data_IF_393924015848
#
_entry.id   IF_393924015848
#
_cell.length_a   1.000
_cell.length_b   1.000
_cell.length_c   1.000
_cell.angle_alpha   90.00
_cell.angle_beta   90.00
_cell.angle_gamma   90.00
#
_symmetry.space_group_name_H-M   'P 1'
#
loop_
_entity.id
_entity.type
_entity.pdbx_description
1 polymer ?
#
# COMPACT_ATOMS: atom_id res chain seq x y z
N UNK A 1 2.54 -14.47 3.49
CA UNK A 1 2.18 -13.33 4.57
C UNK A 1 3.37 -12.13 4.96
N UNK A 2 3.11 -11.20 3.91
CA UNK A 2 3.98 -10.14 3.39
C UNK A 2 3.97 -9.50 4.59
N UNK A 3 5.17 -8.75 5.40
CA UNK A 3 5.33 -8.57 6.28
C UNK A 3 5.72 -6.85 6.20
N UNK A 4 4.93 -6.48 6.26
CA UNK A 4 4.99 -4.75 5.95
C UNK A 4 5.01 -3.97 7.16
N UNK A 5 5.86 -4.23 7.82
CA UNK A 5 6.60 -3.95 9.06
C UNK A 5 8.12 -3.23 8.52
N UNK A 6 8.82 -4.06 7.82
CA UNK A 6 10.05 -3.67 7.55
C UNK A 6 10.15 -2.44 6.48
N UNK A 7 9.32 -2.66 5.33
CA UNK A 7 9.04 -1.66 4.25
C UNK A 7 9.04 0.01 4.88
N UNK A 8 7.68 -0.31 5.83
CA UNK A 8 7.11 1.11 6.34
C UNK A 8 8.07 1.66 7.32
N UNK A 9 9.13 1.06 7.60
CA UNK A 9 10.49 1.54 8.76
C UNK A 9 11.37 2.21 7.89
N UNK A 10 11.89 1.65 6.55
CA UNK A 10 12.71 2.16 5.83
C UNK A 10 12.69 3.09 4.93
N UNK A 11 11.29 3.73 4.69
CA UNK A 11 10.60 4.00 3.31
C UNK A 11 10.61 3.25 2.37
N UNK A 12 9.25 3.91 1.50
CA UNK A 12 8.65 3.16 0.54
C UNK A 12 8.51 3.93 -0.76
N UNK A 13 8.63 3.72 -2.06
CA UNK A 13 8.69 4.10 -2.92
C UNK A 13 7.23 4.24 -3.84
N UNK A 14 6.57 5.04 -4.00
CA UNK A 14 5.39 4.78 -4.96
C UNK A 14 4.74 3.71 -5.33
N UNK A 15 5.49 2.96 -6.35
CA UNK A 15 6.03 1.28 -7.06
C UNK A 15 5.79 0.50 -6.13
N UNK A 16 6.68 0.49 -5.12
CA UNK A 16 7.06 -0.43 -4.11
C UNK A 16 5.69 -0.05 -3.15
N UNK A 17 5.16 0.50 -3.03
CA UNK A 17 3.62 0.98 -1.94
C UNK A 17 2.81 -0.36 -2.49
N UNK A 18 2.41 0.97 -4.01
CA UNK A 18 1.22 0.31 -4.95
C UNK A 18 1.76 -1.66 -5.21
N UNK A 19 2.64 -1.99 -5.49
CA UNK A 19 2.70 -3.33 -5.49
C UNK A 19 2.52 -3.97 -4.26
N UNK A 20 2.86 -4.07 -3.01
CA UNK A 20 2.84 -4.25 -1.99
C UNK A 20 1.51 -3.81 -1.29
N UNK A 21 0.54 -3.33 -1.75
CA UNK A 21 -0.86 -3.19 -1.58
C UNK A 21 -1.48 -4.19 -2.30
N UNK A 22 -0.81 -4.26 -3.65
CA UNK A 22 -1.73 -4.93 -4.58
C UNK A 22 -0.93 -6.81 -4.46
N UNK A 23 0.16 -6.82 -4.16
CA UNK A 23 0.17 -8.60 -3.74
C UNK A 23 -0.30 -9.04 -2.78
N UNK A 24 -0.76 -8.39 -1.68
CA UNK A 24 -1.36 -8.85 -0.41
C UNK A 24 -2.53 -9.03 -0.75
N UNK A 25 -3.41 -8.54 -1.81
CA UNK A 25 -4.87 -8.61 -2.10
C UNK A 25 -4.89 -9.59 -2.80
N UNK A 26 -3.85 -10.32 -3.45
CA UNK A 26 -4.10 -12.19 -4.43
C UNK A 26 -3.68 -12.51 -3.50
N UNK A 27 -3.48 -12.75 -1.63
CA UNK A 27 -4.20 -13.98 -1.16
C UNK A 27 -5.25 -14.26 -0.56
N UNK A 28 -5.86 -16.00 -1.22
CA UNK A 28 -6.90 -16.70 -1.30
C UNK A 28 -7.74 -16.27 -0.37
N UNK A 29 -6.86 -15.39 0.83
CA UNK A 29 -8.18 -15.39 1.91
C UNK A 29 -8.82 -13.82 2.37
N UNK A 30 -8.38 -13.17 1.22
CA UNK A 30 -9.20 -11.53 1.08
C UNK A 30 -9.88 -11.64 -0.11
N UNK A 31 -10.82 -11.71 -0.59
CA UNK A 31 -11.74 -12.01 -1.42
C UNK A 31 -12.28 -10.01 -1.83
N UNK A 32 -11.66 -9.43 -0.88
CA UNK A 32 -12.57 -7.97 -0.84
C UNK A 32 -11.19 -7.01 -1.50
N UNK A 33 -9.80 -7.21 -1.88
CA UNK A 33 -9.08 -6.37 -2.61
C UNK A 33 -8.06 -5.46 -1.60
N UNK A 34 -8.67 -5.15 -0.78
CA UNK A 34 -7.55 -4.62 0.02
C UNK A 34 -6.43 -5.25 1.19
N UNK A 35 -6.16 -4.72 2.09
CA UNK A 35 -4.76 -4.84 3.12
C UNK A 35 -5.38 -4.43 4.24
N UNK A 36 -5.11 -4.84 5.69
CA UNK A 36 -5.32 -4.29 7.00
C UNK A 36 -3.61 -3.95 7.73
N UNK A 37 -3.53 -2.63 7.57
CA UNK A 37 -2.60 -1.97 8.19
C UNK A 37 -3.35 -1.63 9.66
N UNK A 38 -2.43 -2.09 10.47
CA UNK A 38 -2.38 -1.84 12.09
C UNK A 38 -2.46 -0.08 12.34
N UNK A 39 -2.90 0.49 12.89
CA UNK A 39 -3.12 1.91 13.21
C UNK A 39 -0.97 1.99 13.68
N UNK A 40 -1.09 1.23 14.67
CA UNK A 40 0.34 1.05 15.39
C UNK A 40 1.55 1.28 14.33
N UNK A 41 1.57 0.32 13.60
CA UNK A 41 2.20 0.38 12.47
C UNK A 41 2.78 1.16 11.49
N UNK A 42 1.27 1.96 11.15
CA UNK A 42 1.79 3.20 10.43
C UNK A 42 2.33 4.35 11.70
N UNK A 43 1.55 4.46 12.73
CA UNK A 43 2.59 5.23 13.88
C UNK A 43 4.19 5.02 13.90
N UNK A 44 4.39 3.64 13.77
CA UNK A 44 6.14 3.09 13.75
C UNK A 44 6.65 3.28 12.19
N UNK A 45 5.68 3.75 11.57
CA UNK A 45 6.05 4.39 9.74
C UNK A 45 7.30 5.48 10.28
N UNK A 46 8.19 5.18 9.00
CA UNK A 46 8.99 6.63 8.64
C UNK A 46 8.64 8.11 8.28
N UNK A 47 8.83 8.40 8.28
CA UNK A 47 8.43 10.07 7.63
C UNK A 47 8.19 9.54 6.13
N UNK A 48 9.46 9.24 5.37
CA UNK A 48 9.47 9.13 3.90
C UNK A 48 8.32 8.24 3.64
N UNK A 49 8.42 7.19 4.55
CA UNK A 49 6.35 6.16 4.12
C UNK A 49 5.68 6.86 4.44
N UNK A 50 5.27 7.91 5.48
CA UNK A 50 3.94 8.54 5.78
C UNK A 50 3.93 9.33 4.36
N UNK A 51 4.88 10.21 3.53
CA UNK A 51 4.94 10.93 2.59
C UNK A 51 4.75 10.39 1.39
N UNK A 52 4.84 8.96 1.32
CA UNK A 52 4.78 8.15 -0.19
C UNK A 52 2.93 7.58 0.12
N UNK A 53 2.97 7.43 1.44
CA UNK A 53 1.23 7.51 1.23
C UNK A 53 0.51 7.89 1.51
N UNK A 54 0.63 9.08 2.07
CA UNK A 54 -0.43 10.30 1.82
C UNK A 54 -0.19 10.91 0.13
N UNK A 55 1.22 10.92 -0.38
CA UNK A 55 0.90 11.18 -1.99
C UNK A 55 0.24 10.21 -3.16
N UNK A 56 0.35 9.35 -2.69
CA UNK A 56 -0.39 7.40 -3.18
C UNK A 56 -2.03 7.75 -3.08
N UNK A 57 -2.65 8.15 -1.56
CA UNK A 57 -3.76 8.65 -1.39
C UNK A 57 -4.30 9.87 -2.11
N UNK A 58 -3.19 11.09 -2.11
CA UNK A 58 -3.79 12.61 -2.43
C UNK A 58 -3.91 12.02 -4.30
N UNK A 59 -3.14 11.34 -4.70
CA UNK A 59 -2.97 11.43 -6.07
C UNK A 59 -3.95 10.21 -6.61
N UNK A 60 -4.89 9.72 -5.61
CA UNK A 60 -5.70 8.58 -6.16
C UNK A 60 -5.32 7.13 -6.84
N UNK A 61 -3.94 6.87 -6.12
CA UNK A 61 -3.20 5.35 -6.26
C UNK A 61 -4.14 4.83 -5.50
N UNK A 62 -3.90 4.85 -4.22
CA UNK A 62 -4.80 4.11 -3.15
C UNK A 62 -5.71 4.55 -2.21
N UNK A 63 -6.75 3.90 -2.22
CA UNK A 63 -7.48 4.16 -1.10
C UNK A 63 -7.55 3.85 0.26
N UNK A 64 -7.55 4.32 1.00
CA UNK A 64 -7.22 4.35 2.55
C UNK A 64 -8.64 4.18 3.45
N UNK A 65 -9.12 3.37 3.99
CA UNK A 65 -10.23 3.51 5.10
C UNK A 65 -10.19 3.35 6.18
N UNK A 66 -10.83 4.01 7.41
CA UNK A 66 -10.34 3.36 8.39
C UNK A 66 -11.68 2.95 9.26
N UNK A 67 -11.37 1.06 9.35
CA UNK A 67 -12.16 0.47 10.14
C UNK A 67 -12.73 0.39 11.28
N UNK A 68 -12.23 1.31 12.20
CA UNK A 68 -12.55 1.68 13.80
C UNK A 68 -12.14 0.32 14.63
N UNK A 69 -11.29 -0.64 13.98
CA UNK A 69 -10.71 -1.43 14.92
C UNK A 69 -9.46 -1.26 14.92
N UNK A 70 -8.89 0.48 15.23
CA UNK A 70 -7.67 0.58 14.88
C UNK A 70 -6.58 0.04 13.81
N UNK A 71 -7.13 -0.26 13.00
CA UNK A 71 -6.88 -1.10 11.59
C UNK A 71 -7.49 -0.16 10.54
N UNK A 72 -6.14 0.59 8.99
CA UNK A 72 -6.61 0.86 7.93
C UNK A 72 -6.74 -0.08 6.96
N UNK A 73 -7.74 -0.23 5.97
CA UNK A 73 -8.03 -0.84 4.81
C UNK A 73 -7.45 -0.24 3.39
N UNK A 74 -6.21 -0.99 2.96
CA UNK A 74 -5.74 -0.26 2.12
C UNK A 74 -5.54 -0.69 0.73
N UNK A 75 -6.45 0.13 -0.41
CA UNK A 75 -6.32 -0.58 -1.71
C UNK A 75 -6.16 0.06 -2.97
N UNK A 76 -5.63 -0.51 -3.68
CA UNK A 76 -5.53 -0.05 -4.97
C UNK A 76 -6.45 0.17 -5.80
N UNK A 77 -6.68 1.53 -6.23
CA UNK A 77 -7.52 2.16 -7.62
C UNK A 77 -7.35 1.46 -8.71
N UNK A 78 -7.68 1.43 -9.86
CA UNK A 78 -7.67 1.47 -11.15
C UNK A 78 -6.49 2.04 -11.80
N UNK A 79 -6.37 3.64 -11.15
CA UNK A 79 -5.61 4.79 -11.35
C UNK A 79 -4.42 3.88 -10.97
N UNK A 80 -4.04 3.75 -9.65
CA UNK A 80 -2.53 3.19 -9.12
C UNK A 80 -2.69 1.84 -9.65
N UNK A 81 -3.17 0.71 -9.79
CA UNK A 81 -3.31 -0.11 -11.58
C UNK A 81 -2.43 -0.01 -12.38
N UNK A 82 -3.31 1.26 -13.42
CA UNK A 82 -2.76 1.60 -14.72
C UNK A 82 -1.61 2.36 -14.50
N UNK A 83 -1.29 3.06 -13.29
CA UNK A 83 0.55 3.48 -13.05
C UNK A 83 1.43 2.79 -13.06
N UNK A 84 0.80 1.67 -12.25
CA UNK A 84 2.30 0.51 -12.03
C UNK A 84 2.32 -0.03 -13.46
N UNK A 85 1.40 -0.34 -14.48
CA UNK A 85 1.42 -1.29 -15.60
C UNK A 85 2.39 -0.07 -16.43
N UNK A 86 2.05 1.27 -16.62
CA UNK A 86 3.09 1.56 -17.23
C UNK A 86 4.40 1.84 -16.87
N UNK A 87 5.01 2.29 -16.20
CA UNK A 87 6.00 1.70 -15.26
C UNK A 87 7.06 0.61 -15.86
N UNK A 88 8.09 0.96 -16.50
CA UNK A 88 8.71 -0.02 -17.71
C UNK A 88 9.24 -0.62 -16.08
N UNK A 89 8.64 -2.18 -16.38
CA UNK A 89 9.43 -3.62 -15.77
C UNK A 89 10.52 -3.96 -16.42
N UNK A 90 11.63 -3.05 -15.73
CA UNK A 90 13.20 -3.61 -15.92
C UNK A 90 13.00 -5.09 -15.89
N UNK A 91 13.12 -5.24 -17.35
CA UNK A 91 12.80 -6.46 -18.39
C UNK A 91 14.33 -6.90 -17.64
N UNK A 92 14.82 -8.11 -17.10
CA UNK A 92 16.01 -8.48 -16.74
C UNK A 92 16.75 -8.81 -18.10
#
# INVERSE_FOLDING_TARGET
>A
MISLSTPLKQGLTVIELIELVQSSTGDISNPLGYVLVPASKLSDASKAALDTINYCEEHGFIEIKYTGKKCYEFSVTEKGLSFLQRQPRDGK
#
